data_IF_599968161102
#
_entry.id   IF_599968161102
#
_cell.length_a   1.000
_cell.length_b   1.000
_cell.length_c   1.000
_cell.angle_alpha   90.00
_cell.angle_beta   90.00
_cell.angle_gamma   90.00
#
_symmetry.space_group_name_H-M   'P 1'
#
loop_
_entity.id
_entity.type
_entity.pdbx_description
1 polymer ?
#
# COMPACT_ATOMS: atom_id res chain seq x y z
N UNK A 1 -2.17 -7.14 23.32
CA UNK A 1 -2.92 -7.50 22.65
C UNK A 1 -2.85 -8.58 21.59
N UNK A 2 -3.04 -9.27 21.28
CA UNK A 2 -3.27 -10.85 19.92
C UNK A 2 -3.04 -10.11 18.51
N UNK A 3 -2.15 -9.85 17.89
CA UNK A 3 -2.14 -9.46 16.63
C UNK A 3 -2.75 -9.95 16.16
N UNK A 4 -3.55 -9.71 14.68
CA UNK A 4 -4.27 -10.61 13.84
C UNK A 4 -3.41 -11.51 12.90
N UNK A 5 -3.00 -13.16 12.77
CA UNK A 5 -2.36 -13.67 12.18
C UNK A 5 -2.70 -12.63 10.35
N UNK A 6 -1.14 -13.37 9.87
CA UNK A 6 -1.14 -13.26 8.35
C UNK A 6 -2.73 -13.67 7.32
N UNK A 7 -3.11 -14.42 7.83
CA UNK A 7 -4.45 -15.03 7.33
C UNK A 7 -5.30 -13.83 7.21
N UNK A 8 -5.57 -13.74 8.42
CA UNK A 8 -6.53 -12.45 9.04
C UNK A 8 -6.35 -11.02 8.21
N UNK A 9 -5.43 -10.65 8.52
CA UNK A 9 -4.86 -9.52 8.34
C UNK A 9 -5.09 -9.41 6.54
N UNK A 10 -4.80 -10.85 5.32
CA UNK A 10 -4.94 -10.65 4.54
C UNK A 10 -6.31 -10.58 3.69
N UNK A 11 -7.46 -11.20 4.60
CA UNK A 11 -8.46 -11.66 4.24
C UNK A 11 -9.38 -10.24 4.39
N UNK A 12 -9.00 -9.58 5.56
CA UNK A 12 -9.44 -8.25 5.81
C UNK A 12 -9.02 -6.83 4.54
N UNK A 13 -7.87 -7.05 3.94
CA UNK A 13 -7.69 -6.38 3.60
C UNK A 13 -7.82 -6.15 1.89
N UNK A 14 -8.56 -7.72 1.77
CA UNK A 14 -8.62 -7.81 0.38
C UNK A 14 -10.30 -7.25 0.53
N UNK A 15 -11.12 -8.08 1.64
CA UNK A 15 -12.53 -7.23 1.50
C UNK A 15 -12.91 -5.60 1.58
N UNK A 16 -11.55 -5.29 2.14
CA UNK A 16 -11.57 -3.65 2.28
C UNK A 16 -11.26 -2.80 0.90
N UNK A 17 -10.35 -3.76 0.01
CA UNK A 17 -10.04 -3.36 -1.28
C UNK A 17 -11.52 -3.70 -2.09
N UNK A 18 -11.99 -5.01 -2.11
CA UNK A 18 -13.27 -5.28 -3.17
C UNK A 18 -14.24 -4.26 -2.97
N UNK A 19 -14.75 -3.82 -1.33
CA UNK A 19 -16.02 -3.34 -0.80
C UNK A 19 -16.05 -1.75 -0.61
N UNK A 20 -14.68 -1.28 -0.77
CA UNK A 20 -14.63 0.21 -0.45
C UNK A 20 -13.40 0.92 -1.60
N UNK A 21 -12.67 0.22 -2.02
CA UNK A 21 -11.87 0.71 -2.63
C UNK A 21 -12.12 0.32 -4.27
N UNK A 22 -12.73 -0.26 -4.99
CA UNK A 22 -13.43 -1.31 -6.07
C UNK A 22 -14.91 -0.73 -5.74
N UNK A 23 -15.60 -1.02 -4.84
CA UNK A 23 -17.31 -1.00 -4.28
C UNK A 23 -17.56 0.67 -4.38
N UNK A 24 -17.19 1.50 -3.98
CA UNK A 24 -16.80 2.93 -4.40
C UNK A 24 -16.61 3.93 -5.14
N UNK A 25 -15.64 2.86 -6.22
CA UNK A 25 -14.85 3.29 -7.00
C UNK A 25 -13.83 4.72 -6.87
N UNK A 26 -13.17 3.89 -6.16
CA UNK A 26 -12.39 5.32 -5.31
C UNK A 26 -11.09 5.40 -6.21
N UNK A 27 -10.53 4.46 -6.78
CA UNK A 27 -9.69 3.80 -7.63
C UNK A 27 -9.77 3.41 -9.26
N UNK A 28 -9.99 4.28 -10.27
CA UNK A 28 -10.29 3.21 -11.56
C UNK A 28 -9.25 2.25 -12.15
N UNK A 29 -7.95 2.27 -11.52
CA UNK A 29 -7.37 1.23 -11.86
C UNK A 29 -7.12 0.10 -11.23
N UNK A 30 -7.84 -0.16 -9.40
CA UNK A 30 -7.82 -0.96 -8.97
C UNK A 30 -8.86 -2.39 -9.38
N UNK A 31 -9.95 -1.85 -10.15
CA UNK A 31 -10.35 -2.96 -10.61
C UNK A 31 -9.57 -4.36 -11.34
N UNK A 32 -9.58 -4.16 -12.32
CA UNK A 32 -8.60 -4.88 -13.12
C UNK A 32 -7.74 -5.57 -12.72
N UNK A 33 -6.51 -5.22 -11.58
CA UNK A 33 -5.61 -6.22 -11.36
C UNK A 33 -6.41 -6.75 -10.24
N UNK A 34 -7.30 -6.55 -9.51
CA UNK A 34 -8.13 -7.67 -8.63
C UNK A 34 -8.56 -8.69 -8.92
N UNK A 35 -9.07 -8.34 -10.05
CA UNK A 35 -10.14 -9.31 -10.72
C UNK A 35 -9.18 -10.06 -11.18
N UNK A 36 -8.47 -10.07 -12.04
CA UNK A 36 -7.60 -11.00 -12.67
C UNK A 36 -6.43 -11.44 -11.82
N UNK A 37 -6.50 -11.04 -10.60
CA UNK A 37 -5.33 -11.85 -9.65
C UNK A 37 -3.92 -10.74 -9.56
N UNK A 38 -3.24 -10.15 -10.44
CA UNK A 38 -2.40 -9.20 -10.48
C UNK A 38 -2.11 -8.31 -9.72
N UNK A 39 -2.21 -8.56 -7.98
CA UNK A 39 -1.90 -7.48 -6.86
C UNK A 39 -1.34 -8.99 -6.16
N UNK A 40 0.15 -8.54 -5.84
CA UNK A 40 0.79 -9.27 -4.78
C UNK A 40 0.41 -9.00 -3.54
N UNK A 41 0.46 -9.69 -2.37
CA UNK A 41 0.37 -9.08 -1.33
C UNK A 41 1.04 -9.42 -0.24
N UNK A 42 1.83 -8.57 0.61
CA UNK A 42 3.25 -9.10 1.30
C UNK A 42 2.54 -8.31 2.49
N UNK A 43 3.02 -9.23 4.08
CA UNK A 43 2.35 -9.11 5.15
C UNK A 43 3.95 -8.92 5.75
N UNK A 44 3.79 -7.64 6.41
CA UNK A 44 5.20 -7.35 6.93
C UNK A 44 4.88 -8.19 8.85
N UNK A 45 5.41 -8.94 9.13
CA UNK A 45 5.73 -9.89 9.94
C UNK A 45 6.16 -8.96 11.96
N UNK A 46 7.09 -7.98 11.02
CA UNK A 46 7.86 -7.14 11.86
C UNK A 46 7.27 -5.73 12.59
N UNK A 47 7.62 -5.04 13.55
CA UNK A 47 6.84 -3.80 14.37
C UNK A 47 8.13 -2.82 14.13
N UNK A 48 9.33 -3.18 13.26
CA UNK A 48 10.30 -2.00 13.43
C UNK A 48 10.28 -1.09 12.34
N UNK A 49 10.89 -0.47 12.21
CA UNK A 49 11.15 0.66 11.00
C UNK A 49 12.04 0.02 9.74
N UNK A 50 12.97 -0.67 10.30
CA UNK A 50 14.17 -1.66 9.68
C UNK A 50 13.33 -2.76 9.44
N UNK A 51 12.30 -3.19 9.41
CA UNK A 51 11.45 -4.56 9.20
C UNK A 51 10.55 -4.02 7.96
N UNK A 52 9.98 -3.31 8.22
CA UNK A 52 9.35 -2.73 7.51
C UNK A 52 10.00 -2.58 6.29
N UNK A 53 11.19 -1.55 6.28
CA UNK A 53 11.91 -0.83 5.06
C UNK A 53 12.59 -1.80 4.27
N UNK A 54 12.80 -3.26 4.96
CA UNK A 54 13.44 -4.33 4.16
C UNK A 54 12.37 -4.86 3.61
N UNK A 55 10.94 -5.42 4.50
CA UNK A 55 9.92 -6.46 3.70
C UNK A 55 9.48 -4.84 2.62
N UNK A 56 9.43 -3.69 2.42
CA UNK A 56 8.97 -2.89 1.31
C UNK A 56 10.65 -3.09 0.20
N UNK A 57 11.34 -3.23 0.30
CA UNK A 57 12.50 -3.35 -0.95
C UNK A 57 12.32 -4.89 -1.14
N UNK A 58 11.91 -5.64 -0.51
CA UNK A 58 11.90 -7.34 -1.06
C UNK A 58 10.51 -7.00 -1.98
N UNK A 59 9.12 -6.48 -1.20
CA UNK A 59 8.26 -6.20 -2.53
C UNK A 59 8.44 -5.25 -3.77
N UNK A 60 9.62 -4.30 -3.78
CA UNK A 60 9.45 -3.73 -4.71
C UNK A 60 10.75 -4.59 -5.77
N UNK A 61 11.53 -4.96 -5.17
CA UNK A 61 12.51 -6.37 -6.22
C UNK A 61 11.43 -6.77 -6.69
N UNK A 62 10.69 -7.97 -5.77
CA UNK A 62 9.28 -8.87 -6.46
C UNK A 62 8.38 -8.20 -7.78
N UNK A 63 8.66 -6.76 -6.96
CA UNK A 63 7.22 -6.14 -8.53
C UNK A 63 8.04 -6.17 -9.46
N UNK A 64 9.61 -5.55 -9.71
CA UNK A 64 10.16 -5.07 -10.73
C UNK A 64 10.41 -6.49 -11.61
N UNK A 65 10.90 -7.39 -10.55
CA UNK A 65 11.22 -8.74 -11.49
C UNK A 65 9.97 -9.80 -12.29
N UNK A 66 9.03 -9.64 -11.63
CA UNK A 66 7.47 -10.23 -12.19
C UNK A 66 7.05 -9.39 -13.60
N UNK A 67 6.60 -10.53 -14.19
CA UNK A 67 6.13 -10.18 -15.65
C UNK A 67 4.97 -9.61 -15.16
N UNK A 68 4.51 -8.25 -16.32
CA UNK A 68 3.56 -7.25 -15.57
C UNK A 68 1.87 -8.03 -15.79
N UNK A 69 2.36 -9.24 -16.87
CA UNK A 69 1.09 -9.90 -17.10
C UNK A 69 0.47 -10.92 -16.13
N UNK A 70 1.44 -10.94 -14.49
CA UNK A 70 1.33 -11.81 -13.66
C UNK A 70 1.42 -11.48 -12.48
N UNK A 71 1.99 -9.91 -12.00
CA UNK A 71 1.86 -8.99 -11.36
C UNK A 71 1.92 -8.02 -11.74
N UNK A 72 1.20 -7.04 -11.45
CA UNK A 72 1.16 -5.62 -12.10
C UNK A 72 1.25 -4.32 -11.06
N UNK A 73 0.82 -4.58 -9.26
CA UNK A 73 1.01 -3.66 -8.58
C UNK A 73 1.54 -4.69 -7.57
N UNK A 74 1.89 -4.41 -6.43
CA UNK A 74 2.55 -5.09 -4.89
C UNK A 74 1.49 -4.35 -3.62
N UNK A 75 1.27 -4.78 -3.09
CA UNK A 75 0.41 -4.16 -1.58
C UNK A 75 1.30 -4.38 -0.36
N UNK A 76 1.96 -3.81 0.14
CA UNK A 76 2.97 -4.09 1.28
C UNK A 76 1.74 -3.48 2.30
N UNK A 77 1.57 -4.35 3.23
CA UNK A 77 0.76 -4.54 4.83
C UNK A 77 1.67 -4.36 5.79
N UNK A 78 1.58 -3.49 6.55
CA UNK A 78 2.54 -3.75 7.62
C UNK A 78 1.11 -3.36 9.53
N UNK A 79 0.98 -4.60 9.75
CA UNK A 79 -0.09 -4.44 10.73
C UNK A 79 0.14 -3.86 12.22
N UNK A 80 1.68 -3.70 11.97
CA UNK A 80 2.01 -3.57 13.36
C UNK A 80 3.33 -2.26 13.43
N UNK A 81 3.77 -1.63 14.28
CA UNK A 81 5.05 -1.09 14.17
C UNK A 81 4.66 0.22 13.54
N UNK A 82 3.56 1.17 13.06
CA UNK A 82 2.96 1.86 12.74
C UNK A 82 1.40 2.74 12.82
N UNK A 83 1.29 2.43 14.27
CA UNK A 83 -0.25 2.66 14.59
C UNK A 83 -0.10 4.09 14.80
N UNK A 84 0.84 4.68 15.25
CA UNK A 84 0.69 6.60 15.16
C UNK A 84 1.12 7.07 13.52
N UNK A 85 0.50 7.95 12.93
CA UNK A 85 -0.26 8.98 11.77
C UNK A 85 1.57 9.55 12.00
N UNK A 86 2.06 9.99 12.51
CA UNK A 86 3.76 10.69 12.02
C UNK A 86 4.72 9.81 12.29
N UNK A 87 4.67 8.65 13.05
CA UNK A 87 5.84 7.31 12.92
C UNK A 87 5.12 6.66 11.01
N UNK A 88 4.24 6.53 10.69
CA UNK A 88 3.59 6.09 9.35
C UNK A 88 4.50 7.20 8.47
N UNK A 89 4.09 8.57 8.90
CA UNK A 89 4.56 9.89 7.52
C UNK A 89 5.77 9.09 7.55
N UNK A 90 6.96 9.55 8.56
CA UNK A 90 8.33 9.24 8.87
C UNK A 90 8.67 8.46 8.04
N UNK A 91 8.22 7.00 7.76
CA UNK A 91 8.15 6.04 7.28
C UNK A 91 7.36 6.02 5.85
N UNK A 92 6.65 6.51 5.26
CA UNK A 92 6.51 6.69 3.92
C UNK A 92 7.49 7.51 3.10
N UNK A 93 8.05 8.74 3.90
CA UNK A 93 9.13 9.62 3.35
C UNK A 93 10.47 8.82 3.15
N UNK A 94 10.96 8.25 3.98
CA UNK A 94 11.65 7.14 4.02
C UNK A 94 11.87 5.81 2.66
N UNK A 95 10.32 5.27 2.64
CA UNK A 95 9.92 4.54 1.23
C UNK A 95 10.05 5.03 -0.06
N UNK A 96 9.49 6.23 0.47
CA UNK A 96 9.44 6.76 -1.41
C UNK A 96 11.11 7.86 -1.68
N UNK A 97 12.09 7.51 -0.62
CA UNK A 97 12.75 8.27 -0.73
C UNK A 97 13.83 7.17 -1.76
N UNK A 98 13.19 5.96 -0.93
CA UNK A 98 14.33 4.15 -1.07
C UNK A 98 14.38 3.85 -3.47
N UNK A 99 13.11 4.57 -3.35
CA UNK A 99 12.58 4.46 -4.81
C UNK A 99 13.55 5.29 -5.54
N UNK A 100 13.40 6.56 -5.09
CA UNK A 100 14.33 7.90 -5.74
C UNK A 100 16.21 7.19 -5.68
N UNK A 101 16.36 6.51 -4.92
CA UNK A 101 17.93 6.48 -4.88
C UNK A 101 17.91 5.32 -5.21
N UNK A 102 17.14 3.69 -5.47
CA UNK A 102 17.50 2.41 -6.65
C UNK A 102 17.24 3.41 -8.23
N UNK A 103 16.78 4.32 -8.41
CA UNK A 103 16.35 4.98 -10.15
C UNK A 103 14.84 4.47 -10.66
N UNK A 104 14.25 4.09 -9.63
CA UNK A 104 12.62 3.73 -9.26
C UNK A 104 11.90 5.08 -9.75
N UNK A 105 12.21 6.37 -9.40
CA UNK A 105 11.31 7.44 -9.74
C UNK A 105 10.98 7.82 -11.48
N UNK A 106 9.76 8.52 -11.29
CA UNK A 106 8.46 7.84 -12.45
C UNK A 106 8.63 6.61 -12.87
N UNK A 107 8.94 5.51 -12.24
CA UNK A 107 8.67 4.26 -13.32
C UNK A 107 7.35 3.52 -11.68
N UNK A 108 8.06 3.55 -10.89
CA UNK A 108 7.02 3.24 -9.28
C UNK A 108 6.30 4.46 -8.09
N UNK A 109 5.26 4.58 -8.52
CA UNK A 109 4.40 5.38 -7.51
C UNK A 109 4.23 4.87 -5.90
N UNK A 110 4.30 4.86 -5.15
CA UNK A 110 4.01 4.69 -3.91
C UNK A 110 2.40 5.48 -3.45
N UNK A 111 1.62 4.58 -3.41
CA UNK A 111 0.09 5.14 -2.78
C UNK A 111 0.12 4.89 -1.36
N UNK A 112 -0.11 5.53 -0.27
CA UNK A 112 -0.12 5.10 0.82
C UNK A 112 -1.79 5.38 1.86
N UNK A 113 -1.76 4.50 2.83
CA UNK A 113 -3.35 4.27 3.29
C UNK A 113 -2.84 3.71 4.58
N UNK A 114 -3.77 4.25 5.77
CA UNK A 114 -3.47 4.52 7.24
C UNK A 114 -4.85 4.25 7.88
N UNK A 115 -5.40 3.69 8.78
CA UNK A 115 -6.25 3.78 9.46
C UNK A 115 -6.53 4.92 10.14
N UNK A 116 -5.71 5.99 10.64
CA UNK A 116 -5.90 7.49 10.87
C UNK A 116 -5.17 8.62 9.86
N UNK A 117 -5.52 7.87 8.41
CA UNK A 117 -5.09 8.76 7.53
C UNK A 117 -6.49 10.32 7.56
N UNK A 118 -4.95 11.19 7.53
CA UNK A 118 -5.50 12.55 7.58
C UNK A 118 -4.22 13.16 5.98
N UNK A 119 -5.15 14.42 4.93
CA UNK A 119 -4.00 15.01 4.18
C UNK A 119 -4.18 16.04 5.20
N UNK A 120 -2.64 16.84 4.82
CA UNK A 120 -2.28 17.97 6.14
C UNK A 120 -2.66 19.21 6.00
N UNK A 121 -3.93 19.67 4.57
CA UNK A 121 -4.81 20.48 4.60
C UNK A 121 -6.19 20.34 5.19
N UNK A 122 -6.68 19.03 5.32
CA UNK A 122 -8.13 18.67 5.90
C UNK A 122 -8.66 18.70 7.32
N UNK A 123 -9.38 19.00 7.51
CA UNK A 123 -9.99 19.33 8.46
C UNK A 123 -10.33 17.42 8.89
N UNK A 124 -10.08 16.64 10.12
CA UNK A 124 -10.15 15.22 10.91
C UNK A 124 -11.47 14.88 10.33
N UNK A 125 -12.37 15.09 10.05
CA UNK A 125 -13.60 14.78 9.32
C UNK A 125 -14.27 15.45 8.44
N UNK A 126 -13.33 15.72 7.91
CA UNK A 126 -13.21 15.63 5.95
C UNK A 126 -13.53 14.77 5.03
N UNK A 127 -14.66 14.53 4.44
CA UNK A 127 -14.98 13.19 3.63
C UNK A 127 -13.48 12.76 2.40
N UNK A 128 -12.64 13.80 2.41
CA UNK A 128 -11.15 13.19 1.59
C UNK A 128 -10.78 12.70 2.39
N UNK A 129 -10.43 12.39 3.55
CA UNK A 129 -9.60 11.64 4.41
C UNK A 129 -9.59 9.97 4.18
N UNK A 130 -11.27 9.89 4.27
CA UNK A 130 -11.71 8.60 4.10
C UNK A 130 -11.05 7.75 2.96
N UNK A 131 -10.74 8.56 1.83
CA UNK A 131 -10.40 8.07 0.60
C UNK A 131 -9.30 6.96 0.99
N UNK A 132 -7.82 7.06 1.80
CA UNK A 132 -6.99 6.92 2.23
C UNK A 132 -7.52 6.08 3.42
N UNK A 133 -8.27 6.02 4.14
CA UNK A 133 -8.57 5.33 5.40
C UNK A 133 -8.09 4.02 4.79
N UNK A 134 -7.87 3.05 6.03
CA UNK A 134 -7.63 1.41 5.73
C UNK A 134 -7.99 0.92 7.06
N UNK A 135 -8.11 -0.90 6.30
CA UNK A 135 -8.04 -1.60 8.06
C UNK A 135 -6.76 -1.74 8.95
N UNK A 136 -5.10 -1.45 8.09
CA UNK A 136 -3.99 -1.48 8.25
C UNK A 136 -3.07 -0.44 7.61
N UNK A 137 -1.67 0.00 8.20
CA UNK A 137 -1.19 0.79 8.16
C UNK A 137 -0.41 0.47 6.43
N UNK A 138 -0.47 0.63 5.11
CA UNK A 138 -0.29 -0.05 3.99
C UNK A 138 0.39 1.06 3.06
N UNK A 139 1.36 0.46 2.05
CA UNK A 139 1.92 1.28 0.95
C UNK A 139 1.54 0.24 -0.50
N UNK A 140 0.84 1.08 -1.65
CA UNK A 140 0.71 -0.01 -2.71
C UNK A 140 1.73 0.38 -3.58
N UNK A 141 2.53 -0.25 -4.20
CA UNK A 141 3.23 -0.12 -4.85
C UNK A 141 2.58 -0.25 -6.73
N UNK A 142 2.92 0.73 -7.44
CA UNK A 142 2.59 0.74 -8.45
C UNK A 142 2.94 1.13 -9.85
N UNK A 143 3.00 0.71 -10.86
CA UNK A 143 3.92 0.80 -12.09
C UNK A 143 3.96 2.44 -12.70
N UNK A 144 4.09 3.13 -12.73
CA UNK A 144 3.62 4.76 -13.74
C UNK A 144 2.95 3.89 -15.49
N UNK A 145 3.62 3.31 -15.90
CA UNK A 145 2.95 2.78 -16.84
C UNK A 145 1.71 2.21 -17.29
N UNK A 146 1.07 1.60 -15.89
CA UNK A 146 0.15 1.13 -15.47
C UNK A 146 -1.28 2.03 -15.35
N UNK A 147 -0.77 3.75 -14.90
CA UNK A 147 -1.33 4.30 -14.59
C UNK A 147 -2.05 5.59 -16.09
N UNK A 148 -0.49 5.05 -16.97
CA UNK A 148 -0.65 6.29 -18.01
C UNK A 148 -1.88 5.83 -19.52
N UNK A 149 -1.57 4.12 -19.16
CA UNK A 149 -2.66 3.20 -19.87
C UNK A 149 -3.91 3.21 -19.90
N UNK A 150 -4.60 3.88 -19.13
CA UNK A 150 -6.45 3.85 -18.75
C UNK A 150 -7.10 5.24 -19.42
#
# INVERSE_FOLDING_TARGET
MSHPDTATVLRLTRAWLETFVIGLNLCPFAATPYRQGRIAYAVCDGASREAIYRAFLESLNDLILADPRQIETALLIAPQGLDGFEDYLDTLDLLEQAVIDVGLDGVIQVASFHPAYRFDDAPMDDPANFTNRSPFPMFHLIREEGLAAA
#
